data_IF_405558116837
#
_entry.id   IF_405558116837
#
_cell.length_a   1.000
_cell.length_b   1.000
_cell.length_c   1.000
_cell.angle_alpha   90.00
_cell.angle_beta   90.00
_cell.angle_gamma   90.00
#
_symmetry.space_group_name_H-M   'P 1'
#
loop_
_entity.id
_entity.type
_entity.pdbx_description
1 polymer ?
#
# COMPACT_ATOMS: atom_id res chain seq x y z
N UNK A 1 11.47 -25.84 14.13
CA UNK A 1 10.96 -25.88 13.12
C UNK A 1 9.95 -24.92 12.91
N UNK A 2 9.17 -24.93 13.70
CA UNK A 2 7.48 -24.22 13.65
C UNK A 2 7.55 -22.97 13.90
N UNK A 3 8.19 -22.20 14.33
CA UNK A 3 8.93 -21.01 14.48
C UNK A 3 9.65 -20.45 13.55
N UNK A 4 10.48 -20.81 12.86
CA UNK A 4 10.93 -20.11 11.44
C UNK A 4 9.98 -20.16 10.51
N UNK A 5 9.15 -21.03 10.55
CA UNK A 5 7.73 -21.10 9.08
C UNK A 5 6.76 -20.29 9.81
N UNK A 6 6.62 -20.02 10.99
CA UNK A 6 5.89 -18.44 11.31
C UNK A 6 6.17 -17.13 11.26
N UNK A 7 8.02 -17.32 10.60
CA UNK A 7 8.68 -16.20 10.75
C UNK A 7 8.27 -15.56 8.82
N UNK A 8 8.42 -16.84 8.55
CA UNK A 8 8.44 -16.66 6.74
C UNK A 8 6.73 -16.22 6.67
N UNK A 9 5.91 -16.99 7.16
CA UNK A 9 4.29 -16.44 6.93
C UNK A 9 4.02 -14.93 6.99
N UNK A 10 4.99 -14.76 8.53
CA UNK A 10 4.66 -13.12 8.35
C UNK A 10 4.97 -12.09 7.67
N UNK A 11 6.28 -12.44 7.19
CA UNK A 11 7.13 -11.82 6.21
C UNK A 11 5.98 -11.80 4.40
N UNK A 12 5.84 -13.16 4.62
CA UNK A 12 5.02 -13.00 3.16
C UNK A 12 3.53 -12.45 3.73
N UNK A 13 2.91 -12.64 4.43
CA UNK A 13 1.85 -11.60 5.08
C UNK A 13 2.05 -9.88 4.75
N UNK A 14 3.05 -9.65 5.25
CA UNK A 14 3.54 -8.10 5.27
C UNK A 14 3.66 -8.12 3.46
N UNK A 15 4.34 -8.76 3.13
CA UNK A 15 4.90 -8.30 1.63
C UNK A 15 3.38 -8.42 0.90
N UNK A 16 2.61 -9.18 1.02
CA UNK A 16 1.19 -9.34 0.17
C UNK A 16 0.16 -7.97 0.50
N UNK A 17 0.35 -7.24 1.94
CA UNK A 17 0.32 -5.84 2.05
C UNK A 17 0.51 -5.37 1.28
N UNK A 18 2.06 -4.86 1.57
CA UNK A 18 2.52 -3.69 0.59
C UNK A 18 2.17 -4.37 -1.24
N UNK A 19 2.39 -5.31 -2.09
CA UNK A 19 2.11 -6.07 -3.01
C UNK A 19 0.59 -5.63 -3.13
N UNK A 20 -0.70 -5.83 -2.42
CA UNK A 20 -1.68 -5.44 -2.86
C UNK A 20 -2.15 -3.77 -2.75
N UNK A 21 -1.56 -2.93 -1.77
CA UNK A 21 -1.54 -1.96 -2.04
C UNK A 21 -1.33 -1.30 -3.45
N UNK A 22 0.24 -1.57 -3.60
CA UNK A 22 0.83 -0.91 -5.27
C UNK A 22 -0.23 -1.61 -6.32
N UNK A 23 -0.85 -2.94 -6.50
CA UNK A 23 -1.43 -2.87 -7.70
C UNK A 23 -2.82 -2.54 -7.83
N UNK A 24 -3.32 -2.51 -6.29
CA UNK A 24 -4.87 -1.52 -6.03
C UNK A 24 -4.63 -0.45 -6.80
N UNK A 25 -3.52 0.58 -6.63
CA UNK A 25 -2.93 1.94 -7.19
C UNK A 25 -2.86 1.65 -8.66
N UNK A 26 -2.34 1.18 -9.21
CA UNK A 26 -2.19 0.74 -10.42
C UNK A 26 -3.28 0.34 -10.96
N UNK A 27 -4.04 -0.91 -11.20
CA UNK A 27 -5.22 -0.48 -11.40
C UNK A 27 -6.10 0.52 -11.70
N UNK A 28 -6.44 1.14 -10.15
CA UNK A 28 -7.69 2.43 -9.88
C UNK A 28 -7.08 3.50 -10.68
N UNK A 29 -5.88 3.35 -10.84
CA UNK A 29 -5.23 4.85 -11.86
C UNK A 29 -5.85 4.58 -13.21
N UNK A 30 -5.39 3.54 -14.13
CA UNK A 30 -6.04 2.68 -14.84
C UNK A 30 -7.19 2.94 -15.01
N UNK A 31 -8.72 2.74 -14.20
CA UNK A 31 -9.62 3.25 -14.34
C UNK A 31 -10.25 4.08 -14.56
N UNK A 32 -9.24 5.34 -13.74
CA UNK A 32 -9.77 6.35 -13.76
C UNK A 32 -9.41 7.12 -15.19
N UNK A 33 -8.23 7.25 -15.65
CA UNK A 33 -7.71 7.02 -17.14
C UNK A 33 -8.80 6.80 -18.08
N UNK A 34 -9.20 5.61 -17.67
CA UNK A 34 -10.28 5.29 -19.15
C UNK A 34 -11.86 5.98 -18.55
N UNK A 35 -12.17 6.32 -17.32
CA UNK A 35 -13.06 7.09 -16.79
C UNK A 35 -13.13 8.43 -17.78
N UNK A 36 -12.23 8.97 -17.53
CA UNK A 36 -11.95 10.31 -17.70
C UNK A 36 -11.71 10.10 -19.60
N UNK A 37 -11.27 9.46 -20.54
CA UNK A 37 -11.34 9.32 -21.54
C UNK A 37 -12.92 8.90 -22.38
N UNK A 38 -13.63 8.07 -21.74
CA UNK A 38 -15.15 7.43 -21.88
C UNK A 38 -15.95 9.00 -21.40
N UNK A 39 -15.51 9.55 -20.61
CA UNK A 39 -16.15 10.92 -20.64
C UNK A 39 -16.35 11.55 -21.33
N UNK A 40 -14.82 12.18 -21.71
CA UNK A 40 -14.78 13.58 -22.78
C UNK A 40 -15.10 12.80 -24.19
N UNK A 41 -15.18 11.52 -24.32
CA UNK A 41 -16.40 11.52 -25.61
C UNK A 41 -17.28 11.42 -25.24
N UNK A 42 -18.30 11.39 -24.53
CA UNK A 42 -19.55 11.89 -24.43
C UNK A 42 -19.89 12.78 -24.31
N UNK A 43 -18.68 13.83 -24.05
CA UNK A 43 -19.15 15.23 -23.94
C UNK A 43 -19.48 16.15 -24.74
N UNK A 44 -18.66 15.52 -26.15
CA UNK A 44 -18.51 15.55 -27.19
C UNK A 44 -20.61 15.62 -28.20
N UNK A 45 -20.67 14.46 -27.56
CA UNK A 45 -22.31 14.33 -27.57
C UNK A 45 -23.68 14.78 -27.33
N UNK A 46 -23.33 15.22 -26.06
CA UNK A 46 -24.30 14.82 -24.74
C UNK A 46 -24.92 16.80 -24.82
N UNK A 47 -25.77 16.71 -24.64
CA UNK A 47 -26.60 18.07 -24.20
C UNK A 47 -26.27 18.55 -22.70
N UNK A 48 -26.24 19.81 -22.30
CA UNK A 48 -26.43 19.98 -20.59
C UNK A 48 -26.91 19.37 -19.60
N UNK A 49 -28.30 18.54 -20.12
CA UNK A 49 -29.12 17.69 -19.36
C UNK A 49 -28.46 16.06 -19.07
N UNK A 50 -27.50 15.67 -20.29
CA UNK A 50 -26.82 14.19 -20.30
C UNK A 50 -25.23 14.52 -19.20
N UNK A 51 -24.75 15.85 -18.51
CA UNK A 51 -23.69 16.07 -18.41
C UNK A 51 -23.16 15.49 -17.08
N UNK A 52 -24.01 15.06 -16.10
CA UNK A 52 -24.16 14.62 -14.79
C UNK A 52 -23.76 13.11 -15.22
N UNK A 53 -24.26 12.28 -16.54
CA UNK A 53 -24.56 11.23 -16.79
C UNK A 53 -23.19 10.82 -17.19
N UNK A 54 -22.65 11.58 -17.39
CA UNK A 54 -20.95 11.35 -18.36
C UNK A 54 -20.35 12.14 -17.08
N UNK A 55 -20.33 12.40 -15.91
CA UNK A 55 -19.22 12.09 -14.85
C UNK A 55 -19.81 11.32 -13.82
N UNK A 56 -20.40 10.48 -13.88
CA UNK A 56 -20.78 9.51 -12.89
C UNK A 56 -19.98 8.11 -12.85
N UNK A 57 -19.43 8.00 -13.82
CA UNK A 57 -18.53 6.95 -14.34
C UNK A 57 -17.18 7.05 -13.50
N UNK A 58 -16.73 8.25 -14.12
CA UNK A 58 -15.20 8.99 -13.21
C UNK A 58 -15.74 9.21 -11.24
N UNK A 59 -16.64 9.61 -10.78
CA UNK A 59 -17.20 9.95 -9.49
C UNK A 59 -16.85 8.55 -8.73
N UNK A 60 -17.69 7.49 -9.07
CA UNK A 60 -18.26 6.09 -9.08
C UNK A 60 -16.44 5.44 -8.57
N UNK A 61 -15.65 5.41 -9.56
CA UNK A 61 -14.40 5.07 -9.52
C UNK A 61 -13.51 5.82 -9.01
N UNK A 62 -13.50 7.27 -8.72
CA UNK A 62 -12.80 7.55 -7.69
C UNK A 62 -13.43 7.61 -6.22
N UNK A 63 -14.61 6.88 -5.57
CA UNK A 63 -15.01 6.79 -4.55
C UNK A 63 -14.73 5.17 -4.36
N UNK A 64 -14.97 4.27 -5.29
CA UNK A 64 -14.09 2.93 -4.82
C UNK A 64 -13.00 3.14 -4.68
N UNK A 65 -12.03 4.09 -5.25
CA UNK A 65 -10.49 4.44 -5.08
C UNK A 65 -10.49 5.13 -3.80
N UNK A 66 -11.00 5.76 -3.48
CA UNK A 66 -10.56 6.19 -1.93
C UNK A 66 -10.86 5.45 -1.19
N UNK A 67 -11.91 4.69 -0.87
CA UNK A 67 -12.42 3.71 0.11
C UNK A 67 -11.23 2.32 0.33
N UNK A 68 -10.86 2.16 -0.88
CA UNK A 68 -9.66 1.31 -1.52
C UNK A 68 -8.44 1.72 -0.57
N UNK A 69 -8.22 2.91 -0.77
CA UNK A 69 -7.12 3.65 -0.33
C UNK A 69 -6.76 3.55 1.18
N UNK A 70 -7.81 3.94 1.98
CA UNK A 70 -8.34 3.65 2.95
C UNK A 70 -8.10 2.32 4.06
N UNK A 71 -8.63 1.21 3.07
CA UNK A 71 -8.97 -0.02 3.81
C UNK A 71 -6.91 -0.70 3.41
N UNK A 72 -6.39 -0.74 2.44
CA UNK A 72 -5.37 -0.92 1.98
C UNK A 72 -4.14 -0.05 2.85
N UNK A 73 -4.37 1.04 2.78
CA UNK A 73 -3.29 1.81 3.87
C UNK A 73 -3.05 1.41 5.63
N UNK A 74 -4.49 1.21 5.82
CA UNK A 74 -4.43 0.71 6.96
C UNK A 74 -3.84 -0.52 7.15
N UNK A 75 -3.73 -1.61 6.44
CA UNK A 75 -3.40 -2.86 6.42
C UNK A 75 -2.08 -2.71 6.10
N UNK A 76 -1.54 -1.47 5.14
CA UNK A 76 0.17 -1.27 5.12
C UNK A 76 0.51 -0.70 6.48
N UNK A 77 -0.37 -0.17 7.06
CA UNK A 77 0.29 0.75 8.38
C UNK A 77 0.46 -0.41 9.02
N UNK A 78 -0.67 -1.23 9.56
CA UNK A 78 -0.31 -2.41 10.47
C UNK A 78 0.88 -2.93 9.91
N UNK A 79 0.82 -3.57 9.11
CA UNK A 79 1.85 -4.65 8.66
C UNK A 79 3.46 -3.91 8.77
N UNK A 80 3.37 -2.64 8.38
CA UNK A 80 4.98 -1.84 8.72
C UNK A 80 5.33 -1.57 10.34
N UNK A 81 4.09 -1.28 10.84
CA UNK A 81 4.66 -1.58 12.47
C UNK A 81 4.50 -2.80 13.06
N UNK A 82 4.00 -3.78 12.90
CA UNK A 82 4.16 -5.01 13.02
C UNK A 82 5.20 -5.80 12.89
N UNK A 83 5.80 -5.31 11.59
CA UNK A 83 7.41 -5.94 11.04
C UNK A 83 8.76 -5.37 11.53
N UNK A 84 8.25 -3.89 11.96
CA UNK A 84 9.38 -3.15 12.70
C UNK A 84 9.97 -3.90 14.18
N UNK A 85 8.18 -4.00 15.22
CA UNK A 85 8.23 -4.74 16.34
C UNK A 85 8.86 -6.09 16.31
N UNK A 86 8.28 -6.55 15.43
CA UNK A 86 9.08 -8.18 15.20
C UNK A 86 10.20 -8.54 15.07
N UNK A 87 10.70 -7.72 14.02
CA UNK A 87 12.31 -7.52 13.95
C UNK A 87 13.22 -7.16 14.74
N UNK A 88 12.56 -6.36 15.32
CA UNK A 88 13.39 -5.33 16.79
C UNK A 88 13.40 -7.03 17.61
N UNK A 89 12.69 -7.58 18.18
CA UNK A 89 12.57 -8.92 18.82
C UNK A 89 13.20 -10.02 18.63
N UNK A 90 13.16 -10.53 17.08
CA UNK A 90 14.30 -11.00 16.88
C UNK A 90 15.92 -10.99 17.01
N UNK A 91 15.95 -9.36 17.07
CA UNK A 91 17.57 -9.15 16.92
C UNK A 91 17.77 -9.30 18.25
N UNK A 92 16.85 -9.13 19.10
CA UNK A 92 16.85 -8.73 20.70
C UNK A 92 17.00 -10.15 21.00
N UNK A 93 16.31 -11.33 20.75
CA UNK A 93 15.99 -12.52 21.78
C UNK A 93 16.68 -13.93 20.90
N UNK A 94 16.99 -13.02 19.78
CA UNK A 94 17.60 -14.64 18.78
C UNK A 94 18.74 -14.19 17.47
N UNK A 95 19.29 -12.55 18.00
CA UNK A 95 20.50 -12.42 17.64
C UNK A 95 20.46 -12.31 15.99
N UNK A 96 19.48 -11.89 15.24
CA UNK A 96 19.51 -12.31 13.63
C UNK A 96 20.01 -10.68 12.98
N UNK A 97 20.57 -10.31 13.58
CA UNK A 97 21.69 -8.92 13.19
C UNK A 97 21.03 -8.00 11.65
N UNK A 98 19.76 -7.92 12.18
CA UNK A 98 18.84 -7.32 10.90
C UNK A 98 18.97 -5.73 11.21
N UNK A 99 19.46 -5.19 10.18
CA UNK A 99 19.39 -3.38 10.17
C UNK A 99 17.64 -2.97 10.86
N UNK A 100 17.62 -2.23 11.89
CA UNK A 100 15.87 -1.72 11.91
C UNK A 100 15.93 -0.24 11.48
N UNK A 101 16.87 0.51 11.91
CA UNK A 101 17.26 2.13 10.98
C UNK A 101 15.96 2.16 9.75
N UNK A 102 15.86 1.67 9.04
CA UNK A 102 15.17 1.65 7.85
C UNK A 102 13.89 1.22 8.17
N UNK A 103 13.68 0.19 8.69
CA UNK A 103 11.75 -0.22 9.23
C UNK A 103 11.56 0.64 10.20
N UNK A 104 12.34 1.23 10.82
CA UNK A 104 11.60 2.70 11.89
C UNK A 104 11.36 3.58 10.64
N UNK A 105 12.54 4.26 10.04
CA UNK A 105 11.61 5.43 8.86
C UNK A 105 10.85 4.71 8.21
N UNK A 106 10.32 3.62 7.74
CA UNK A 106 9.28 2.92 7.13
C UNK A 106 8.07 3.33 8.04
N UNK A 107 7.72 2.75 8.95
CA UNK A 107 6.71 2.84 10.10
C UNK A 107 6.76 4.24 10.27
N UNK A 108 7.49 5.16 10.37
CA UNK A 108 6.96 6.44 11.21
C UNK A 108 6.53 7.78 9.47
N UNK A 109 7.45 6.53 8.16
CA UNK A 109 6.45 7.64 7.18
C UNK A 109 4.98 7.03 6.64
N UNK A 110 4.48 5.91 7.35
CA UNK A 110 3.57 5.10 6.65
C UNK A 110 2.31 6.08 8.19
N UNK A 111 2.78 6.21 8.93
CA UNK A 111 1.95 7.57 9.98
C UNK A 111 1.42 8.47 8.87
N UNK A 112 3.05 9.52 8.77
CA UNK A 112 2.57 10.60 8.03
C UNK A 112 1.81 10.18 6.27
N UNK A 113 1.93 9.27 5.82
CA UNK A 113 1.20 8.86 4.63
C UNK A 113 -0.63 8.51 4.80
N UNK A 114 -1.04 8.04 6.32
CA UNK A 114 -2.16 7.71 6.77
C UNK A 114 -2.32 9.27 7.23
N UNK A 115 -1.74 10.20 7.76
CA UNK A 115 -2.12 11.19 8.40
C UNK A 115 -2.39 12.19 7.61
N UNK A 116 -2.00 12.35 6.26
CA UNK A 116 -1.66 13.24 5.00
C UNK A 116 -2.55 12.43 4.02
N UNK A 117 -3.19 11.63 3.67
CA UNK A 117 -4.31 11.04 3.04
C UNK A 117 -5.63 12.21 2.93
N UNK A 118 -6.03 12.47 3.60
CA UNK A 118 -6.98 14.08 3.44
C UNK A 118 -6.77 15.04 2.22
N UNK A 119 -5.26 15.09 2.55
CA UNK A 119 -4.73 16.00 1.75
C UNK A 119 -4.16 15.83 0.22
N UNK A 120 -4.77 14.50 -0.16
CA UNK A 120 -3.79 13.74 -1.45
C UNK A 120 -2.94 13.44 -1.48
N UNK A 121 -1.71 14.21 -0.82
CA UNK A 121 0.02 13.45 -1.33
C UNK A 121 0.28 12.37 -0.01
N UNK A 122 -0.68 11.91 1.07
CA UNK A 122 -0.94 10.90 1.54
C UNK A 122 -0.40 9.44 0.57
N UNK A 123 -1.26 9.81 -0.56
CA UNK A 123 -0.94 8.41 -1.06
C UNK A 123 0.26 8.32 -1.55
N UNK A 124 0.87 9.00 -1.95
CA UNK A 124 2.46 9.24 -2.74
C UNK A 124 3.43 8.51 -1.46
N UNK A 125 3.15 9.01 -0.18
CA UNK A 125 3.82 8.44 0.76
C UNK A 125 3.91 7.36 0.70
N UNK A 126 2.45 6.86 0.81
CA UNK A 126 1.87 5.39 1.05
C UNK A 126 2.08 4.36 0.26
N UNK A 127 2.29 4.80 -0.80
CA UNK A 127 2.76 3.96 -1.86
C UNK A 127 4.50 3.31 -1.61
N UNK A 128 5.18 4.77 -1.82
CA UNK A 128 6.65 4.41 -1.09
C UNK A 128 6.47 3.69 0.25
N UNK A 129 6.68 4.00 0.94
CA UNK A 129 6.41 2.74 1.89
C UNK A 129 5.50 1.48 1.61
N UNK A 130 4.16 1.22 1.02
CA UNK A 130 3.82 -0.39 0.20
C UNK A 130 5.18 -0.68 -0.05
N UNK A 131 5.89 -0.12 -1.32
CA UNK A 131 6.47 -0.65 -1.64
C UNK A 131 7.85 -0.95 -1.01
N UNK A 132 8.33 0.02 -0.15
CA UNK A 132 9.43 -0.32 1.25
C UNK A 132 9.24 -1.48 1.70
N UNK A 133 7.87 -1.75 1.90
CA UNK A 133 7.18 -2.84 2.82
C UNK A 133 7.85 -4.22 2.28
N UNK A 134 7.32 -4.15 0.60
CA UNK A 134 7.29 -5.53 -0.32
C UNK A 134 8.93 -5.89 -0.30
N UNK A 135 9.83 -4.67 -0.43
CA UNK A 135 11.58 -4.78 -0.85
C UNK A 135 11.91 -5.15 0.55
N UNK A 136 11.49 -4.65 1.45
CA UNK A 136 12.22 -5.21 2.69
C UNK A 136 11.83 -6.38 3.20
N UNK A 137 10.63 -6.57 3.47
CA UNK A 137 9.95 -8.08 3.60
C UNK A 137 11.07 -9.40 2.89
N UNK A 138 11.33 -9.17 1.36
CA UNK A 138 12.03 -9.87 0.88
C UNK A 138 13.48 -10.13 0.99
N UNK A 139 14.15 -8.98 1.39
CA UNK A 139 15.32 -8.89 1.97
C UNK A 139 15.64 -9.47 3.49
N UNK A 140 14.70 -9.48 4.21
CA UNK A 140 14.47 -9.74 5.72
C UNK A 140 14.76 -11.11 5.14
N UNK A 141 13.70 -11.94 4.60
CA UNK A 141 13.34 -13.45 4.31
C UNK A 141 14.85 -13.91 3.59
N UNK A 142 15.67 -13.13 2.56
CA UNK A 142 16.78 -13.66 2.29
C UNK A 142 18.05 -13.55 3.68
N UNK A 143 18.05 -13.12 4.18
CA UNK A 143 19.33 -12.81 5.45
C UNK A 143 18.53 -13.93 6.21
N UNK A 144 17.32 -14.24 6.69
CA UNK A 144 16.74 -15.47 7.47
C UNK A 144 17.21 -16.87 6.87
N UNK A 145 17.25 -17.04 5.71
CA UNK A 145 17.39 -18.09 5.23
C UNK A 145 19.37 -18.31 4.79
N UNK A 146 20.11 -17.52 4.79
CA UNK A 146 21.53 -17.50 4.92
C UNK A 146 22.22 -17.81 6.15
N UNK A 147 21.25 -17.48 7.57
CA UNK A 147 21.40 -17.83 8.62
C UNK A 147 21.11 -18.32 9.15
#
# INVERSE_FOLDING_TARGET
MTEFKDKIKFLKSARTAGMFYVIWQVVMFAFLILGIIISAFNLKTISQQGLLSAFAFPVIVYLIWFLGNFVSGFFVMYKAFYLYEKVQKWNLYEQTQISTSSLLINKISVIIGVGTLPLGIGFFVLLACATSLWVKTLTIEKQLLVD
#
